data_IF_626058205188
#
_entry.id   IF_626058205188
#
_cell.length_a   1.000
_cell.length_b   1.000
_cell.length_c   1.000
_cell.angle_alpha   90.00
_cell.angle_beta   90.00
_cell.angle_gamma   90.00
#
_symmetry.space_group_name_H-M   'P 1'
#
loop_
_entity.id
_entity.type
_entity.pdbx_description
1 polymer ?
#
# COMPACT_ATOMS: atom_id res chain seq x y z
N UNK A 1 -55.12 -37.80 4.22
CA UNK A 1 -54.35 -37.90 5.24
C UNK A 1 -52.69 -36.93 5.24
N UNK A 2 -52.32 -35.97 6.10
CA UNK A 2 -51.26 -34.71 6.20
C UNK A 2 -51.17 -34.11 5.09
N UNK A 3 -50.46 -32.89 5.68
CA UNK A 3 -51.03 -31.34 5.44
C UNK A 3 -49.80 -30.36 4.97
N UNK A 4 -50.59 -29.59 4.02
CA UNK A 4 -50.24 -28.78 3.45
C UNK A 4 -49.03 -27.36 4.40
N UNK A 5 -48.32 -27.58 4.55
CA UNK A 5 -47.15 -26.88 5.27
C UNK A 5 -47.43 -25.33 5.01
N UNK A 6 -47.69 -24.52 5.91
CA UNK A 6 -47.74 -23.32 5.62
C UNK A 6 -45.96 -23.10 5.42
N UNK A 7 -45.89 -21.87 4.36
CA UNK A 7 -44.42 -21.10 4.41
C UNK A 7 -44.43 -19.53 5.95
N UNK A 8 -44.18 -19.83 6.16
CA UNK A 8 -43.85 -18.93 7.40
C UNK A 8 -43.29 -17.41 6.38
N UNK A 9 -44.39 -16.53 6.57
CA UNK A 9 -43.75 -15.19 6.49
C UNK A 9 -43.25 -14.44 7.20
N UNK A 10 -41.74 -13.79 6.87
CA UNK A 10 -41.38 -13.01 7.22
C UNK A 10 -41.26 -11.07 6.73
N UNK A 11 -41.69 -10.50 7.59
CA UNK A 11 -42.06 -8.95 7.61
C UNK A 11 -40.58 -8.41 6.63
N UNK A 12 -40.98 -7.78 5.79
CA UNK A 12 -39.65 -6.96 5.70
C UNK A 12 -39.58 -5.50 6.21
N UNK A 13 -38.30 -5.52 6.69
CA UNK A 13 -37.93 -3.96 7.54
C UNK A 13 -38.64 -2.70 7.12
N UNK A 14 -38.66 -2.00 7.82
CA UNK A 14 -39.15 -0.46 7.70
C UNK A 14 -38.36 0.40 7.02
N UNK A 15 -38.51 1.69 6.07
CA UNK A 15 -37.70 2.40 5.13
C UNK A 15 -36.73 2.91 6.37
N UNK A 16 -36.11 3.85 6.28
CA UNK A 16 -35.16 4.46 6.67
C UNK A 16 -35.28 5.83 6.04
N UNK A 17 -35.78 7.10 7.28
CA UNK A 17 -36.39 8.37 6.53
C UNK A 17 -35.00 9.23 5.55
N UNK A 18 -34.70 9.45 4.59
CA UNK A 18 -34.07 10.53 3.74
C UNK A 18 -33.87 11.50 4.85
N UNK A 19 -32.36 11.98 5.35
CA UNK A 19 -32.29 13.39 5.79
C UNK A 19 -31.85 14.52 4.77
N UNK A 20 -32.40 15.51 4.75
CA UNK A 20 -32.16 16.38 3.46
C UNK A 20 -30.85 17.65 3.68
N UNK A 21 -30.12 17.58 2.59
CA UNK A 21 -29.10 18.58 2.83
C UNK A 21 -28.94 20.05 3.40
N UNK A 22 -28.19 20.34 4.55
CA UNK A 22 -28.02 21.46 5.54
C UNK A 22 -27.24 22.59 4.06
N UNK A 23 -27.46 24.01 3.82
CA UNK A 23 -27.35 24.93 3.19
C UNK A 23 -26.06 25.64 4.12
N UNK A 24 -25.01 25.68 2.93
CA UNK A 24 -23.70 26.54 3.66
C UNK A 24 -23.90 27.79 3.72
N UNK A 25 -23.03 28.31 4.60
CA UNK A 25 -23.22 29.74 5.37
C UNK A 25 -22.23 30.68 4.59
N UNK A 26 -23.18 31.99 4.13
CA UNK A 26 -22.77 32.87 3.35
C UNK A 26 -21.60 33.96 3.72
N UNK A 27 -20.72 34.10 2.97
CA UNK A 27 -19.79 35.28 3.61
C UNK A 27 -20.65 36.62 3.77
N UNK A 28 -20.00 37.52 4.78
CA UNK A 28 -20.39 38.37 5.31
C UNK A 28 -19.51 39.44 4.72
N UNK A 29 -19.60 40.60 4.36
CA UNK A 29 -19.74 41.80 3.81
C UNK A 29 -19.70 42.60 5.25
N UNK A 30 -18.30 43.28 5.33
CA UNK A 30 -18.07 44.75 5.88
C UNK A 30 -16.82 45.48 4.94
N UNK A 31 -17.52 46.78 4.36
CA UNK A 31 -16.95 47.63 3.91
C UNK A 31 -16.53 48.56 4.83
N UNK A 32 -15.90 49.36 4.67
CA UNK A 32 -15.58 50.60 4.80
C UNK A 32 -14.70 51.37 4.26
N UNK A 33 -14.87 52.54 3.38
CA UNK A 33 -14.29 53.11 2.56
C UNK A 33 -12.82 53.84 3.45
N UNK A 34 -12.19 54.48 2.25
CA UNK A 34 -11.47 55.76 1.99
C UNK A 34 -10.79 55.58 1.07
N UNK A 35 -11.36 56.90 0.27
CA UNK A 35 -10.77 57.45 -1.56
C UNK A 35 -9.82 58.16 -1.16
N UNK A 36 -8.54 57.99 -1.75
CA UNK A 36 -8.01 59.28 -1.89
C UNK A 36 -7.54 58.96 -3.88
N UNK A 37 -8.37 59.40 -4.50
CA UNK A 37 -8.17 59.35 -6.09
C UNK A 37 -6.41 60.35 -6.18
N UNK A 38 -5.63 59.79 -7.14
CA UNK A 38 -4.90 60.66 -7.68
C UNK A 38 -4.38 59.97 -9.27
N UNK A 39 -5.06 60.68 -10.23
CA UNK A 39 -4.70 59.68 -11.56
C UNK A 39 -3.32 59.34 -11.44
N UNK A 40 -2.84 58.05 -11.85
CA UNK A 40 -1.35 58.49 -13.62
C UNK A 40 -1.59 57.84 -14.29
N UNK A 41 -1.64 57.69 -15.92
CA UNK A 41 -1.82 56.20 -16.68
C UNK A 41 -0.10 55.99 -17.25
N UNK A 42 0.23 54.29 -16.64
CA UNK A 42 1.31 53.88 -16.99
C UNK A 42 0.95 52.60 -17.63
N UNK A 43 0.70 52.31 -18.68
CA UNK A 43 0.91 51.25 -19.29
C UNK A 43 1.89 50.26 -19.10
N UNK A 44 2.41 49.20 -18.32
CA UNK A 44 3.62 48.39 -17.94
C UNK A 44 2.66 47.08 -18.39
N UNK A 45 2.39 46.46 -19.54
CA UNK A 45 3.00 45.39 -19.40
C UNK A 45 4.50 44.69 -18.78
N UNK A 46 3.88 43.63 -17.54
CA UNK A 46 5.21 42.56 -17.29
C UNK A 46 4.39 41.62 -17.19
N UNK A 47 4.38 40.56 -18.23
CA UNK A 47 4.72 39.29 -18.35
C UNK A 47 5.74 38.70 -17.10
N UNK A 48 5.69 37.89 -16.04
CA UNK A 48 6.84 36.97 -15.72
C UNK A 48 5.93 36.09 -14.51
N UNK A 49 5.86 34.97 -14.65
CA UNK A 49 5.72 33.74 -13.45
C UNK A 49 6.55 34.60 -11.62
N UNK A 50 5.61 34.58 -10.89
CA UNK A 50 6.73 34.39 -9.81
C UNK A 50 5.50 33.49 -8.57
N UNK A 51 5.18 32.61 -9.10
CA UNK A 51 4.32 31.73 -8.38
C UNK A 51 5.78 31.31 -6.63
N UNK A 52 5.83 32.21 -5.81
CA UNK A 52 6.59 31.76 -4.88
C UNK A 52 6.30 30.16 -4.52
N UNK A 53 7.82 29.34 -4.30
CA UNK A 53 7.48 27.79 -4.16
C UNK A 53 6.51 27.49 -3.35
N UNK A 54 5.82 26.69 -2.78
CA UNK A 54 4.88 26.23 -1.59
C UNK A 54 6.10 25.90 -0.96
N UNK A 55 6.27 25.97 0.21
CA UNK A 55 7.15 25.70 1.29
C UNK A 55 7.22 23.93 1.50
N UNK A 56 7.77 23.21 0.99
CA UNK A 56 8.45 21.98 1.02
C UNK A 56 8.40 21.45 2.61
N UNK A 57 7.04 21.20 3.24
CA UNK A 57 6.89 20.80 4.43
C UNK A 57 8.83 19.75 5.01
N UNK A 58 9.43 20.28 5.60
CA UNK A 58 10.80 19.56 5.62
C UNK A 58 10.24 18.56 6.10
N UNK A 59 10.72 16.74 5.53
CA UNK A 59 11.00 15.67 5.71
C UNK A 59 11.40 15.22 7.49
N UNK A 60 10.31 14.73 8.13
CA UNK A 60 10.39 14.60 9.58
C UNK A 60 11.87 13.60 9.49
N UNK A 61 12.21 13.42 10.81
CA UNK A 61 13.48 12.10 10.54
C UNK A 61 12.91 10.90 10.77
N UNK A 62 12.69 9.72 11.05
CA UNK A 62 12.47 8.85 11.79
C UNK A 62 13.55 8.61 12.59
N UNK A 63 12.92 7.62 13.81
CA UNK A 63 13.84 6.95 15.07
C UNK A 63 15.17 6.42 14.05
N UNK A 64 14.99 6.06 13.06
CA UNK A 64 16.24 5.45 12.70
C UNK A 64 17.16 6.28 11.85
N UNK A 65 16.95 7.04 11.52
CA UNK A 65 17.55 8.22 11.27
C UNK A 65 17.21 10.00 11.11
N UNK A 66 18.00 10.63 11.03
CA UNK A 66 17.70 12.23 10.34
C UNK A 66 17.15 12.38 9.40
N UNK A 67 16.37 13.17 9.18
CA UNK A 67 15.84 13.33 7.86
C UNK A 67 16.35 13.59 6.77
N UNK A 68 17.86 13.98 6.53
CA UNK A 68 18.71 14.67 6.01
C UNK A 68 19.92 13.68 5.18
N UNK A 69 19.65 12.28 6.10
CA UNK A 69 20.65 11.34 5.95
C UNK A 69 20.34 10.43 4.68
N UNK A 70 21.07 9.80 3.99
CA UNK A 70 20.83 9.05 2.86
C UNK A 70 19.79 7.73 3.58
N UNK A 71 19.60 7.58 4.57
CA UNK A 71 18.79 6.68 5.26
C UNK A 71 17.50 7.16 5.18
N UNK A 72 17.24 8.29 5.71
CA UNK A 72 16.30 9.33 6.14
C UNK A 72 15.51 9.85 5.05
N UNK A 73 16.37 10.20 4.06
CA UNK A 73 15.70 10.68 2.76
C UNK A 73 15.04 9.05 1.72
N UNK A 74 15.55 8.16 2.03
CA UNK A 74 15.05 6.81 1.36
C UNK A 74 13.65 6.19 1.99
N UNK A 75 13.63 6.17 3.48
CA UNK A 75 12.51 5.65 4.52
C UNK A 75 11.24 7.08 3.99
N UNK A 76 11.55 8.27 3.55
CA UNK A 76 10.84 9.28 3.29
C UNK A 76 10.15 9.12 2.10
N UNK A 77 11.02 8.95 0.74
CA UNK A 77 10.79 8.49 -0.21
C UNK A 77 9.94 6.79 0.30
N UNK A 78 10.08 6.18 0.84
CA UNK A 78 9.17 4.98 0.71
C UNK A 78 8.22 5.69 1.35
N UNK A 79 8.10 5.94 1.94
CA UNK A 79 6.72 6.97 2.67
C UNK A 79 5.81 7.35 2.74
N UNK A 80 6.48 8.05 1.26
CA UNK A 80 5.72 9.41 0.66
C UNK A 80 5.15 8.26 -0.41
N UNK A 81 5.36 7.33 -0.87
CA UNK A 81 4.87 6.48 -2.17
C UNK A 81 3.77 5.56 -1.22
N UNK A 82 4.21 4.94 -0.29
CA UNK A 82 2.92 3.57 0.58
C UNK A 82 1.67 5.19 1.04
N UNK A 83 1.80 6.43 1.31
CA UNK A 83 1.22 7.07 1.74
C UNK A 83 -0.03 7.34 0.64
N UNK A 84 0.05 7.51 -0.45
CA UNK A 84 -0.30 7.53 -1.98
C UNK A 84 -1.55 6.35 -2.49
N UNK A 85 -1.39 4.87 -1.48
CA UNK A 85 -1.69 3.89 -2.27
C UNK A 85 -3.20 3.80 -1.11
N UNK A 86 -4.38 3.44 -1.99
CA UNK A 86 -5.98 3.89 -1.36
C UNK A 86 -6.37 2.18 -1.13
N UNK A 87 -5.52 1.49 -1.16
CA UNK A 87 -5.66 0.21 -0.59
C UNK A 87 -5.69 -0.20 0.44
N UNK A 88 -6.50 -0.99 0.65
CA UNK A 88 -6.89 -1.53 2.41
C UNK A 88 -6.50 -3.12 2.35
N UNK A 89 -6.35 -4.11 3.02
CA UNK A 89 -6.40 -4.93 3.57
C UNK A 89 -6.89 -5.24 5.32
N UNK A 90 -8.13 -5.47 5.59
CA UNK A 90 -8.38 -5.19 7.11
C UNK A 90 -7.91 -4.75 7.74
N UNK A 91 -8.43 -2.89 7.08
CA UNK A 91 -8.30 -1.71 7.52
C UNK A 91 -6.71 -1.19 7.91
N UNK A 92 -5.88 -1.77 7.02
CA UNK A 92 -4.30 -1.81 7.49
C UNK A 92 -3.82 -1.24 5.99
N UNK A 93 -3.36 -0.31 5.82
CA UNK A 93 -2.91 0.32 4.57
C UNK A 93 -1.48 -0.63 4.40
N UNK A 94 -0.94 -0.36 2.82
CA UNK A 94 0.18 -0.38 2.95
C UNK A 94 1.29 0.20 3.39
N UNK A 95 1.07 1.81 4.05
CA UNK A 95 2.10 2.28 4.59
C UNK A 95 2.27 2.16 6.08
N UNK A 96 0.81 1.59 7.00
CA UNK A 96 0.45 1.34 7.88
C UNK A 96 0.93 -0.43 8.64
N UNK A 97 0.55 -0.98 7.51
CA UNK A 97 1.42 -2.83 7.51
C UNK A 97 3.61 -2.20 7.21
N UNK A 98 3.36 -1.33 6.41
CA UNK A 98 5.38 -1.64 6.40
C UNK A 98 5.86 -0.54 7.40
N UNK A 99 5.23 0.37 8.37
CA UNK A 99 5.78 1.14 9.41
C UNK A 99 5.56 -0.32 10.76
N UNK A 100 4.19 -0.82 10.75
CA UNK A 100 4.65 -1.83 11.90
C UNK A 100 5.56 -3.33 11.72
N UNK A 101 5.62 -3.84 10.58
CA UNK A 101 5.94 -4.78 9.98
C UNK A 101 7.71 -4.62 9.46
N UNK A 102 8.29 -3.67 9.02
CA UNK A 102 9.51 -3.36 8.59
C UNK A 102 9.95 -2.31 9.82
N UNK A 103 9.61 -0.72 9.42
CA UNK A 103 10.31 0.17 9.95
C UNK A 103 10.30 0.14 11.25
N UNK A 104 9.37 -0.40 11.94
CA UNK A 104 9.44 -0.05 13.73
C UNK A 104 10.22 -1.19 14.22
N UNK A 105 10.23 -2.82 13.47
CA UNK A 105 11.10 -4.07 13.99
C UNK A 105 12.37 -3.76 14.32
N UNK A 106 12.71 -3.64 15.18
CA UNK A 106 14.21 -3.55 15.29
C UNK A 106 14.94 -4.38 15.20
N UNK A 107 14.60 -5.59 14.66
CA UNK A 107 15.41 -6.78 13.91
C UNK A 107 15.74 -6.25 12.27
N UNK A 108 14.75 -5.44 11.71
CA UNK A 108 15.03 -5.21 10.39
C UNK A 108 16.33 -4.27 10.30
N UNK A 109 17.43 -4.24 9.77
CA UNK A 109 18.54 -3.44 9.88
C UNK A 109 18.42 -2.27 8.79
N UNK A 110 19.19 -1.19 8.99
CA UNK A 110 19.20 -0.33 8.72
C UNK A 110 19.78 -0.10 6.57
N UNK A 111 20.71 -1.12 6.90
CA UNK A 111 21.33 -1.80 5.37
C UNK A 111 20.43 -2.64 5.02
N UNK A 112 19.17 -3.21 5.23
CA UNK A 112 18.15 -4.09 4.68
C UNK A 112 16.91 -3.02 3.98
N UNK A 113 17.01 -1.70 5.04
CA UNK A 113 15.91 -0.66 4.36
C UNK A 113 16.17 -0.42 3.41
N UNK A 114 17.86 0.16 3.26
CA UNK A 114 18.69 1.25 1.94
C UNK A 114 18.11 -0.01 1.12
N UNK A 115 19.03 -1.65 1.06
CA UNK A 115 18.48 -2.65 0.06
C UNK A 115 17.42 -2.43 -0.83
N UNK A 116 16.64 -2.63 0.11
CA UNK A 116 14.73 -2.60 -0.32
C UNK A 116 14.56 -1.41 -1.97
N UNK A 117 15.27 -0.31 -1.28
CA UNK A 117 14.82 1.34 -1.84
C UNK A 117 15.73 0.64 -3.46
N UNK A 118 16.90 -0.15 -3.53
CA UNK A 118 17.49 -1.10 -4.41
C UNK A 118 18.11 -1.99 -4.93
N UNK A 119 16.81 -2.74 -5.13
CA UNK A 119 16.38 -3.93 -5.27
C UNK A 119 15.64 -3.59 -6.81
N UNK A 120 16.96 -4.49 -8.05
CA UNK A 120 16.35 -4.07 -9.60
C UNK A 120 15.16 -4.74 -9.72
N UNK A 121 14.89 -4.42 -10.60
CA UNK A 121 13.33 -5.08 -11.28
C UNK A 121 13.81 -6.53 -12.08
N UNK A 122 14.80 -7.28 -12.84
CA UNK A 122 15.58 -8.27 -12.79
C UNK A 122 15.23 -9.65 -11.45
N UNK A 123 15.37 -8.82 -10.37
CA UNK A 123 15.81 -9.86 -9.54
C UNK A 123 14.01 -9.79 -8.74
N UNK A 124 13.10 -9.16 -8.97
CA UNK A 124 11.63 -9.80 -8.72
C UNK A 124 10.87 -10.45 -9.34
N UNK A 125 11.20 -10.49 -10.89
CA UNK A 125 10.82 -10.97 -11.87
C UNK A 125 10.76 -12.47 -11.79
N UNK A 126 9.03 -13.37 -11.40
CA UNK A 126 9.00 -14.99 -11.49
C UNK A 126 9.58 -15.64 -12.38
N UNK A 127 9.43 -14.96 -14.06
CA UNK A 127 9.83 -15.71 -14.93
C UNK A 127 8.40 -16.29 -15.56
N UNK A 128 9.00 -16.40 -16.90
CA UNK A 128 7.75 -16.72 -18.11
C UNK A 128 6.42 -17.72 -17.60
N UNK A 129 7.30 -18.84 -17.27
CA UNK A 129 7.12 -20.31 -16.97
C UNK A 129 6.15 -20.18 -15.51
N UNK A 130 6.28 -19.63 -14.68
CA UNK A 130 5.30 -19.12 -13.54
C UNK A 130 4.90 -18.20 -13.84
N UNK A 131 4.92 -17.16 -14.54
CA UNK A 131 3.94 -16.28 -15.03
C UNK A 131 2.53 -17.24 -15.36
N UNK A 132 3.08 -17.81 -16.68
CA UNK A 132 1.57 -18.69 -16.96
C UNK A 132 1.14 -19.43 -16.41
N UNK A 133 1.68 -20.77 -15.86
CA UNK A 133 1.35 -21.45 -14.78
C UNK A 133 0.37 -20.66 -13.63
N UNK A 134 0.72 -19.54 -13.16
CA UNK A 134 -0.13 -18.98 -12.30
C UNK A 134 -1.61 -18.20 -12.69
N UNK A 135 -1.67 -17.68 -14.55
CA UNK A 135 -2.60 -16.97 -14.72
C UNK A 135 -3.49 -18.18 -15.31
N UNK A 136 -2.95 -19.50 -15.35
CA UNK A 136 -3.32 -20.80 -16.15
C UNK A 136 -4.40 -21.23 -14.54
N UNK A 137 -3.80 -21.16 -13.39
CA UNK A 137 -4.71 -21.52 -12.22
C UNK A 137 -5.33 -20.60 -11.53
N UNK A 138 -5.19 -19.18 -11.84
CA UNK A 138 -5.94 -18.41 -11.63
C UNK A 138 -6.01 -16.97 -12.30
N UNK A 139 -6.60 -17.53 -13.12
CA UNK A 139 -6.80 -16.18 -14.55
C UNK A 139 -6.90 -14.61 -13.99
N UNK A 140 -7.73 -14.14 -12.91
CA UNK A 140 -7.72 -12.93 -12.34
C UNK A 140 -6.69 -12.90 -11.21
N UNK A 141 -5.64 -13.51 -11.38
CA UNK A 141 -4.74 -13.06 -10.29
C UNK A 141 -4.51 -11.47 -9.91
N UNK A 142 -4.15 -10.59 -10.94
CA UNK A 142 -3.74 -9.39 -10.75
C UNK A 142 -5.28 -8.73 -10.47
N UNK A 143 -6.16 -8.92 -10.50
CA UNK A 143 -7.44 -8.53 -9.75
C UNK A 143 -7.68 -8.40 -8.63
N UNK A 144 -6.82 -9.64 -7.67
CA UNK A 144 -6.96 -9.71 -6.46
C UNK A 144 -6.79 -8.61 -5.55
N UNK A 145 -7.36 -8.25 -4.79
CA UNK A 145 -6.98 -7.60 -3.64
C UNK A 145 -5.81 -7.72 -2.98
N UNK A 146 -5.03 -8.64 -2.53
CA UNK A 146 -3.68 -9.41 -2.02
C UNK A 146 -2.56 -8.98 -2.91
N UNK A 147 -2.93 -9.07 -4.25
CA UNK A 147 -2.00 -9.28 -5.11
C UNK A 147 -1.86 -7.54 -5.37
N UNK A 148 -2.98 -6.74 -5.37
CA UNK A 148 -2.52 -5.71 -5.91
C UNK A 148 -1.78 -4.60 -4.49
N UNK A 149 -2.30 -5.17 -3.42
CA UNK A 149 -1.73 -4.94 -2.20
C UNK A 149 -0.35 -4.78 -2.19
N UNK A 150 -0.15 -6.25 -1.99
CA UNK A 150 1.91 -6.80 -2.33
C UNK A 150 2.24 -6.00 -3.06
N UNK A 151 1.62 -5.70 -4.24
CA UNK A 151 2.44 -5.23 -5.58
C UNK A 151 2.50 -3.45 -5.58
N UNK A 152 1.49 -2.97 -5.45
CA UNK A 152 1.48 -1.61 -4.41
C UNK A 152 2.96 -1.24 -3.03
N UNK A 153 2.66 -2.23 -2.27
CA UNK A 153 3.71 -2.18 -1.20
C UNK A 153 5.39 -2.46 -1.67
N UNK A 154 5.18 -3.20 -2.93
CA UNK A 154 6.40 -3.93 -3.15
C UNK A 154 6.90 -2.69 -4.03
N UNK A 155 5.92 -1.83 -5.24
CA UNK A 155 6.52 -0.66 -5.76
C UNK A 155 6.81 0.30 -4.96
N UNK A 156 6.02 0.64 -4.20
CA UNK A 156 6.26 1.79 -3.27
C UNK A 156 7.48 1.65 -2.14
N UNK A 157 7.72 0.42 -1.99
CA UNK A 157 9.48 0.66 -1.51
C UNK A 157 10.70 0.33 -2.32
N UNK A 158 10.78 -0.17 -3.43
CA UNK A 158 11.70 -0.24 -4.33
C UNK A 158 11.73 0.67 -5.63
N UNK A 159 10.50 1.10 -5.58
CA UNK A 159 10.48 2.54 -6.43
C UNK A 159 10.22 2.10 -8.23
N UNK A 160 9.77 0.61 -8.29
CA UNK A 160 9.64 0.42 -9.69
C UNK A 160 8.60 0.34 -9.77
N UNK A 161 7.99 0.74 -11.20
CA UNK A 161 6.63 0.32 -11.52
C UNK A 161 5.50 -0.22 -11.30
N UNK A 162 4.25 -0.27 -10.90
CA UNK A 162 3.37 -1.35 -10.39
C UNK A 162 2.28 -2.66 -11.58
N UNK A 163 2.91 -0.96 -12.54
CA UNK A 163 2.38 -2.20 -13.54
C UNK A 163 2.81 -2.90 -14.32
N UNK A 164 4.02 -2.69 -14.06
CA UNK A 164 4.95 -3.66 -14.59
C UNK A 164 5.86 -4.78 -13.22
N UNK A 165 5.44 -4.73 -12.24
CA UNK A 165 5.67 -5.51 -11.34
C UNK A 165 3.99 -6.46 -11.36
N UNK A 166 3.18 -6.06 -11.27
CA UNK A 166 1.66 -7.44 -11.38
C UNK A 166 2.06 -8.26 -12.94
N UNK A 167 2.43 -7.64 -13.85
CA UNK A 167 3.09 -8.04 -15.01
C UNK A 167 3.79 -8.98 -14.45
N UNK A 168 5.03 -8.74 -14.37
CA UNK A 168 6.03 -9.36 -14.28
C UNK A 168 5.55 -10.66 -12.98
N UNK A 169 5.24 -10.17 -11.38
CA UNK A 169 4.73 -11.21 -10.68
C UNK A 169 3.28 -11.27 -10.24
N UNK A 170 2.68 -12.59 -11.61
CA UNK A 170 1.26 -12.31 -10.93
C UNK A 170 0.90 -13.29 -9.83
N UNK A 171 1.92 -13.98 -9.11
CA UNK A 171 1.82 -14.71 -8.31
C UNK A 171 2.24 -13.81 -7.02
N UNK A 172 2.59 -12.67 -7.14
CA UNK A 172 2.29 -11.78 -5.77
C UNK A 172 1.10 -11.61 -5.09
N UNK A 173 1.07 -12.03 -3.44
CA UNK A 173 -0.24 -12.23 -2.88
C UNK A 173 -0.54 -13.23 -3.02
N UNK A 174 -0.44 -14.58 -3.58
CA UNK A 174 -0.72 -15.62 -3.36
C UNK A 174 0.05 -16.90 -2.45
N UNK A 175 -0.89 -17.32 -1.97
CA UNK A 175 -0.14 -18.35 -1.20
C UNK A 175 -0.10 -19.77 -1.48
N UNK A 176 1.30 -20.25 -1.45
CA UNK A 176 2.31 -21.55 -1.79
C UNK A 176 2.93 -21.41 -3.24
N UNK A 177 3.10 -22.18 -4.00
CA UNK A 177 4.27 -22.36 -5.46
C UNK A 177 3.50 -22.87 -6.44
N UNK A 178 3.66 -22.34 -7.69
CA UNK A 178 3.32 -22.40 -9.07
C UNK A 178 3.09 -24.03 -9.04
N UNK A 179 4.48 -24.92 -8.69
CA UNK A 179 4.48 -26.06 -9.00
C UNK A 179 3.88 -26.60 -8.08
N UNK A 180 3.55 -26.62 -6.79
CA UNK A 180 2.62 -27.29 -6.20
C UNK A 180 1.34 -27.33 -6.58
N UNK A 181 0.54 -28.34 -5.77
CA UNK A 181 -1.15 -28.60 -5.81
C UNK A 181 -1.45 -27.59 -4.58
N UNK A 182 -0.33 -26.73 -4.06
CA UNK A 182 -1.21 -25.68 -3.08
C UNK A 182 -0.55 -24.16 -3.81
N UNK A 183 -1.56 -23.69 -4.81
CA UNK A 183 -1.32 -22.33 -5.01
C UNK A 183 -2.91 -21.63 -5.03
N UNK A 184 -3.06 -20.88 -4.34
CA UNK A 184 -4.30 -20.19 -3.97
C UNK A 184 -4.40 -18.44 -3.18
N UNK A 185 -5.52 -17.76 -3.59
CA UNK A 185 -6.09 -16.53 -3.26
C UNK A 185 -6.03 -16.90 -1.76
N UNK A 186 -5.76 -16.15 -1.05
CA UNK A 186 -6.14 -16.41 0.34
C UNK A 186 -7.09 -15.77 0.70
N UNK A 187 -8.41 -16.36 1.20
CA UNK A 187 -9.82 -15.45 1.17
C UNK A 187 -10.63 -15.14 2.74
N UNK A 188 -9.82 -15.62 3.59
CA UNK A 188 -9.56 -14.59 5.16
C UNK A 188 -8.67 -13.11 5.19
N UNK A 189 -9.39 -12.03 5.58
CA UNK A 189 -8.71 -10.92 5.12
C UNK A 189 -7.19 -10.79 6.38
N UNK A 190 -7.59 -11.37 7.71
CA UNK A 190 -5.99 -11.97 8.41
C UNK A 190 -5.02 -12.78 7.88
N UNK A 191 -5.41 -13.80 7.17
CA UNK A 191 -5.30 -14.58 6.39
C UNK A 191 -4.06 -13.97 4.35
N UNK A 192 -4.74 -13.20 4.29
CA UNK A 192 -4.72 -11.71 3.19
C UNK A 192 -3.36 -11.02 3.43
N UNK A 193 -3.69 -10.43 4.18
CA UNK A 193 -2.61 -9.71 5.26
C UNK A 193 -1.05 -9.97 5.26
N UNK A 194 -1.42 -11.65 6.12
CA UNK A 194 -0.01 -12.59 6.34
C UNK A 194 0.22 -12.78 5.23
N UNK A 195 -0.15 -13.09 3.99
CA UNK A 195 -0.06 -13.83 2.87
C UNK A 195 1.08 -12.70 2.08
N UNK A 196 0.42 -11.03 1.98
CA UNK A 196 1.08 -9.81 1.64
C UNK A 196 2.17 -9.58 2.34
N UNK A 197 2.39 -9.34 3.60
CA UNK A 197 3.73 -9.14 4.26
C UNK A 197 4.45 -10.43 3.83
N UNK A 198 4.19 -11.84 3.63
CA UNK A 198 4.90 -12.60 3.96
C UNK A 198 5.57 -12.72 2.34
N UNK A 199 4.54 -12.91 1.33
CA UNK A 199 5.41 -12.59 -0.04
C UNK A 199 6.40 -11.34 -0.01
N UNK A 200 5.56 -10.01 0.46
CA UNK A 200 6.81 -8.93 0.32
C UNK A 200 8.41 -9.23 1.21
N UNK A 201 8.26 -10.06 1.70
CA UNK A 201 10.07 -10.38 2.40
C UNK A 201 10.34 -11.19 1.60
N UNK A 202 9.55 -12.03 1.12
CA UNK A 202 9.84 -13.16 0.67
C UNK A 202 10.32 -13.20 -0.87
N UNK A 203 10.49 -12.07 -1.29
CA UNK A 203 10.86 -11.42 -2.66
C UNK A 203 11.52 -10.62 -2.36
N UNK A 204 11.80 -10.31 -1.67
CA UNK A 204 12.83 -9.14 -1.10
C UNK A 204 14.21 -10.14 -0.29
N UNK A 205 14.30 -11.33 -0.18
CA UNK A 205 14.91 -11.80 0.52
C UNK A 205 15.18 -12.92 -1.00
N UNK A 206 14.51 -13.06 -1.86
CA UNK A 206 14.86 -13.75 -3.30
C UNK A 206 15.93 -12.82 -3.68
N UNK A 207 15.11 -11.77 -3.65
CA UNK A 207 16.56 -10.54 -4.46
C UNK A 207 17.86 -10.48 -3.96
N UNK A 208 17.84 -10.91 -2.56
CA UNK A 208 19.01 -10.71 -2.22
C UNK A 208 19.73 -9.91 -0.56
N UNK A 209 18.09 -9.94 -0.27
CA UNK A 209 18.15 -9.19 1.27
C UNK A 209 17.39 -10.21 2.28
N UNK A 210 18.92 -10.70 2.28
CA UNK A 210 18.89 -11.85 3.33
C UNK A 210 19.19 -11.56 4.89
N UNK A 211 18.00 -12.14 6.00
CA UNK A 211 18.04 -12.10 6.99
C UNK A 211 16.45 -11.27 7.32
N UNK A 212 15.57 -10.67 6.40
CA UNK A 212 14.52 -10.05 6.28
C UNK A 212 13.48 -11.09 6.76
N UNK A 213 13.48 -12.20 6.10
CA UNK A 213 11.88 -12.94 6.63
C UNK A 213 12.87 -13.74 7.99
N UNK A 214 14.00 -13.79 8.07
CA UNK A 214 14.20 -13.83 9.84
C UNK A 214 13.71 -12.62 11.01
N UNK A 215 13.88 -11.30 10.50
CA UNK A 215 13.54 -10.88 10.85
C UNK A 215 11.91 -10.30 11.33
N UNK A 216 11.12 -10.61 10.45
CA UNK A 216 10.11 -10.78 10.39
C UNK A 216 9.11 -11.45 10.71
N UNK A 217 9.59 -12.75 10.80
CA UNK A 217 9.00 -14.07 10.92
C UNK A 217 9.58 -14.93 11.58
N UNK A 218 10.59 -14.73 12.15
CA UNK A 218 11.57 -15.15 13.14
C UNK A 218 12.64 -16.73 12.47
N UNK A 219 12.05 -16.80 11.06
CA UNK A 219 12.56 -17.93 10.38
C UNK A 219 13.29 -17.08 9.39
N UNK A 220 14.20 -17.33 8.62
CA UNK A 220 14.76 -17.46 7.07
C UNK A 220 13.74 -18.29 6.28
N UNK A 221 13.74 -19.48 6.52
CA UNK A 221 13.35 -20.39 5.41
C UNK A 221 12.19 -19.96 4.64
N UNK A 222 11.64 -19.85 3.31
CA UNK A 222 10.70 -19.83 2.71
C UNK A 222 9.82 -21.06 3.35
N UNK A 223 9.72 -21.92 3.31
CA UNK A 223 8.39 -22.78 3.55
C UNK A 223 8.02 -22.46 5.30
N UNK A 224 9.03 -22.78 5.95
CA UNK A 224 8.92 -22.24 7.53
C UNK A 224 8.03 -20.73 7.90
N UNK A 225 8.32 -19.73 7.27
CA UNK A 225 8.38 -18.67 6.98
C UNK A 225 6.48 -18.52 6.92
N UNK A 226 6.29 -19.34 5.68
CA UNK A 226 4.87 -19.16 5.15
C UNK A 226 4.31 -20.05 6.49
N UNK A 227 4.46 -20.86 6.58
CA UNK A 227 3.94 -21.50 8.13
C UNK A 227 3.58 -20.39 9.11
N UNK A 228 4.96 -20.23 9.81
CA UNK A 228 4.57 -18.91 10.85
C UNK A 228 3.71 -17.83 10.06
N UNK A 229 3.38 -17.19 8.75
CA UNK A 229 2.85 -16.24 8.43
C UNK A 229 1.23 -17.19 8.74
N UNK A 230 1.05 -18.54 7.65
CA UNK A 230 0.03 -18.90 8.04
C UNK A 230 -1.00 -19.02 9.32
N UNK A 231 -0.25 -19.54 10.46
CA UNK A 231 -0.62 -19.36 12.08
C UNK A 231 -1.04 -18.26 12.61
N UNK A 232 -0.40 -17.04 11.79
CA UNK A 232 -0.63 -15.61 12.58
C UNK A 232 0.41 -15.18 13.53
N UNK A 233 1.75 -15.95 13.55
CA UNK A 233 3.03 -15.36 13.87
C UNK A 233 3.64 -14.48 13.48
N UNK A 234 5.04 -14.03 13.70
CA UNK A 234 5.71 -13.12 13.69
C UNK A 234 6.15 -12.02 14.64
N UNK A 235 7.02 -11.47 14.13
CA UNK A 235 7.80 -10.61 15.29
C UNK A 235 7.42 -9.34 15.15
N UNK A 236 6.41 -8.78 14.91
CA UNK A 236 6.23 -7.39 14.21
C UNK A 236 3.97 -7.29 14.83
#
# INVERSE_FOLDING_TARGET
>A
MDPISRRSFSPLPAPVPTAAPRPAPQAAVNGTSNANAAQTLGHVHKSGFDAAPRPVKAAQGTWRAPADSELGRTINGMLERLKQCPITLKGDTPESLFRRAILDNKHVTNEQLLAMSKVPFEKLDSGPETRAKVLEKIPNARELPVHQFTVAMLSAVTGIDAQKLSEACPDLGMTGAPNTPLLYAAKGERMQRSTALHDFTDYLRGAGIQGLNKAVWGVENRVLSAIVSAVGGGRY
#
